data_IF_328082237350
#
_entry.id   IF_328082237350
#
_cell.length_a   1.000
_cell.length_b   1.000
_cell.length_c   1.000
_cell.angle_alpha   90.00
_cell.angle_beta   90.00
_cell.angle_gamma   90.00
#
_symmetry.space_group_name_H-M   'P 1'
#
loop_
_entity.id
_entity.type
_entity.pdbx_description
1 polymer ?
#
# COMPACT_ATOMS: atom_id res chain seq x y z
N UNK A 1 -13.44 -9.69 -8.27
CA UNK A 1 -12.75 -8.78 -8.64
C UNK A 1 -11.94 -8.98 -9.46
N UNK A 2 -11.01 -7.69 -10.57
CA UNK A 2 -10.88 -8.12 -11.59
C UNK A 2 -9.11 -8.15 -11.31
N UNK A 3 -8.01 -8.57 -12.08
CA UNK A 3 -6.72 -8.82 -11.68
C UNK A 3 -5.88 -7.46 -11.80
N UNK A 4 -6.52 -6.34 -12.12
CA UNK A 4 -5.92 -4.56 -12.68
C UNK A 4 -6.62 -3.97 -11.48
N UNK A 5 -7.11 -4.96 -10.01
CA UNK A 5 -7.03 -4.31 -8.43
C UNK A 5 -5.95 -5.01 -7.73
N UNK A 6 -5.84 -4.29 -7.00
CA UNK A 6 -4.76 -4.71 -5.96
C UNK A 6 -5.07 -6.18 -5.46
N UNK A 7 -6.46 -5.94 -4.87
CA UNK A 7 -7.02 -7.38 -3.95
C UNK A 7 -7.04 -8.59 -5.22
N UNK A 8 -7.46 -8.30 -6.49
CA UNK A 8 -7.99 -8.82 -7.41
C UNK A 8 -6.14 -9.68 -7.71
N UNK A 9 -5.28 -8.64 -7.73
CA UNK A 9 -3.85 -9.32 -7.99
C UNK A 9 -3.25 -10.25 -7.18
N UNK A 10 -3.55 -10.06 -5.77
CA UNK A 10 -2.94 -10.83 -4.53
C UNK A 10 -3.40 -11.93 -4.54
N UNK A 11 -5.03 -12.14 -4.76
CA UNK A 11 -5.52 -13.61 -5.24
C UNK A 11 -5.34 -14.56 -5.66
N UNK A 12 -5.40 -13.86 -7.00
CA UNK A 12 -4.63 -14.84 -8.11
C UNK A 12 -2.99 -15.30 -8.08
N UNK A 13 -2.31 -14.51 -7.44
CA UNK A 13 -0.61 -14.62 -7.63
C UNK A 13 -0.08 -15.34 -6.35
N UNK A 14 -0.72 -15.17 -5.38
CA UNK A 14 -0.96 -15.62 -3.98
C UNK A 14 0.66 -14.62 -3.25
N UNK A 15 0.61 -13.91 -3.31
CA UNK A 15 1.43 -12.70 -3.29
C UNK A 15 1.17 -11.58 -3.44
N UNK A 16 1.89 -10.30 -2.71
CA UNK A 16 2.19 -9.23 -2.50
C UNK A 16 2.51 -8.76 -4.12
N UNK A 17 1.74 -7.57 -4.48
CA UNK A 17 1.84 -6.72 -5.76
C UNK A 17 3.68 -5.94 -4.87
N UNK A 18 4.50 -5.74 -6.57
CA UNK A 18 5.59 -5.29 -6.63
C UNK A 18 5.63 -4.38 -7.59
N UNK A 19 6.12 -2.84 -7.31
CA UNK A 19 6.48 -1.55 -7.86
C UNK A 19 7.78 -1.58 -7.45
N UNK A 20 8.37 -0.76 -8.98
CA UNK A 20 9.21 -0.01 -8.91
C UNK A 20 9.01 1.19 -8.57
N UNK A 21 9.96 1.76 -7.76
CA UNK A 21 10.01 3.47 -7.58
C UNK A 21 10.56 4.20 -8.32
N UNK A 22 9.94 5.85 -8.73
CA UNK A 22 11.27 6.97 -9.16
C UNK A 22 12.24 6.93 -8.79
N UNK A 23 12.57 6.49 -7.20
CA UNK A 23 13.95 6.68 -6.95
C UNK A 23 14.59 5.76 -7.21
N UNK A 24 14.54 4.81 -7.91
CA UNK A 24 14.79 3.41 -8.12
C UNK A 24 14.63 1.98 -7.91
N UNK A 25 13.86 2.30 -6.40
CA UNK A 25 14.05 1.50 -5.13
C UNK A 25 12.81 -0.10 -6.16
N UNK A 26 12.91 -0.93 -5.61
CA UNK A 26 12.13 -2.15 -5.29
C UNK A 26 11.40 -1.63 -4.26
N UNK A 27 9.60 -2.15 -4.60
CA UNK A 27 8.73 -1.71 -3.36
C UNK A 27 7.58 -3.25 -3.03
N UNK A 28 7.76 -3.99 -2.48
CA UNK A 28 5.96 -4.64 -2.38
C UNK A 28 5.11 -3.75 -1.25
N UNK A 29 3.61 -3.91 -1.44
CA UNK A 29 3.10 -3.12 -0.97
C UNK A 29 1.61 -4.26 0.23
N UNK A 30 1.91 -3.81 1.27
CA UNK A 30 0.71 -4.14 2.07
C UNK A 30 -0.40 -3.43 2.59
N UNK A 31 -1.64 -4.14 2.85
CA UNK A 31 -2.25 -2.80 3.62
C UNK A 31 -2.23 -2.98 4.89
N UNK A 32 -2.49 -1.44 5.54
CA UNK A 32 -2.52 -1.19 6.97
C UNK A 32 -3.73 -0.55 7.35
N UNK A 33 -4.32 -1.32 8.64
CA UNK A 33 -5.87 -0.57 9.04
C UNK A 33 -5.41 -0.10 10.42
N UNK A 34 -6.21 0.18 10.60
CA UNK A 34 -5.63 1.15 11.84
C UNK A 34 -6.80 0.33 12.92
N UNK A 35 -6.28 0.16 14.42
CA UNK A 35 -6.71 -0.51 14.88
C UNK A 35 -7.78 -0.22 15.79
N UNK A 36 -7.50 1.36 15.95
CA UNK A 36 -8.45 2.17 16.99
C UNK A 36 -9.68 2.84 15.22
N UNK A 37 -10.65 3.37 15.59
CA UNK A 37 -11.84 3.90 14.64
C UNK A 37 -11.84 5.19 15.13
N UNK A 38 -11.51 6.42 14.55
CA UNK A 38 -11.63 7.82 14.49
C UNK A 38 -12.68 7.99 15.26
N UNK A 39 -13.03 9.68 15.32
CA UNK A 39 -13.73 10.28 16.61
C UNK A 39 -15.50 10.09 15.51
N UNK A 40 -15.59 9.84 14.47
CA UNK A 40 -16.87 9.32 14.10
C UNK A 40 -16.86 7.15 13.56
N UNK A 41 -16.08 7.09 14.02
CA UNK A 41 -16.36 5.62 14.23
C UNK A 41 -15.92 5.13 13.11
N UNK A 42 -15.10 5.59 12.46
CA UNK A 42 -14.29 4.47 11.33
C UNK A 42 -12.84 4.11 11.30
N UNK A 43 -12.75 3.43 10.75
CA UNK A 43 -11.04 3.26 10.58
C UNK A 43 -10.61 3.16 9.27
N UNK A 44 -9.52 3.81 9.42
CA UNK A 44 -8.46 4.33 8.51
C UNK A 44 -7.62 3.47 7.75
N UNK A 45 -7.49 3.39 6.58
CA UNK A 45 -6.73 1.98 5.69
C UNK A 45 -5.75 3.02 5.25
N UNK A 46 -4.20 2.49 4.90
CA UNK A 46 -3.44 3.34 4.23
C UNK A 46 -2.47 1.75 3.78
N UNK A 47 -1.69 2.34 2.62
CA UNK A 47 -0.94 1.49 1.82
C UNK A 47 0.59 1.42 2.45
N UNK A 48 0.91 0.31 2.61
CA UNK A 48 2.46 0.43 3.32
C UNK A 48 3.00 -0.24 2.03
N UNK A 49 4.18 0.45 1.45
CA UNK A 49 5.43 0.22 0.83
C UNK A 49 6.60 -0.46 1.44
N UNK A 50 6.84 -1.65 1.37
CA UNK A 50 8.34 -2.41 2.04
C UNK A 50 9.12 -2.02 0.66
N UNK A 51 10.00 -1.28 0.86
CA UNK A 51 11.35 -1.10 0.36
C UNK A 51 12.22 -2.17 0.62
N UNK A 52 12.59 -2.82 -1.11
CA UNK A 52 14.05 -3.57 -0.70
C UNK A 52 15.65 -3.67 -0.93
N UNK A 53 16.18 -4.03 -0.35
CA UNK A 53 17.61 -3.98 -0.65
C UNK A 53 17.73 -4.08 -2.09
N UNK A 54 18.81 -3.73 -3.15
CA UNK A 54 18.72 -3.92 -4.53
C UNK A 54 19.33 -5.33 -4.90
N UNK A 55 19.45 -6.31 -3.75
CA UNK A 55 19.31 -7.92 -4.05
C UNK A 55 18.20 -8.74 -4.07
N UNK A 56 17.25 -7.70 -3.56
CA UNK A 56 16.05 -8.19 -3.15
C UNK A 56 15.65 -8.90 -1.47
N UNK A 57 16.66 -9.37 -1.30
CA UNK A 57 17.36 -10.28 0.14
C UNK A 57 16.64 -9.96 1.59
N UNK A 58 16.37 -8.71 1.63
CA UNK A 58 16.00 -7.93 2.73
C UNK A 58 15.01 -6.67 3.03
N UNK A 59 14.21 -6.24 3.77
CA UNK A 59 14.00 -4.78 3.77
C UNK A 59 14.87 -3.97 3.93
N UNK A 60 15.21 -2.19 3.88
CA UNK A 60 15.49 -1.74 3.87
C UNK A 60 15.23 -0.35 3.97
N UNK A 61 13.61 -0.30 4.23
CA UNK A 61 12.81 0.81 4.64
C UNK A 61 11.17 0.54 4.37
N UNK A 62 10.11 1.49 4.42
CA UNK A 62 9.00 1.71 4.14
C UNK A 62 8.55 2.91 4.08
N UNK A 63 7.68 2.98 2.92
CA UNK A 63 6.88 4.59 3.11
C UNK A 63 5.51 3.74 3.22
N UNK A 64 4.85 5.30 4.55
CA UNK A 64 3.26 4.87 4.33
C UNK A 64 2.63 6.14 3.43
N UNK A 65 1.12 5.66 2.64
CA UNK A 65 0.79 6.73 2.39
C UNK A 65 -0.11 7.87 3.89
N UNK A 66 -0.49 8.63 3.21
CA UNK A 66 -2.06 9.53 4.41
C UNK A 66 -3.14 7.99 4.01
N UNK A 67 -4.12 8.26 4.44
CA UNK A 67 -5.14 7.17 4.56
C UNK A 67 -6.37 7.43 3.05
N UNK A 68 -6.20 6.42 2.54
CA UNK A 68 -6.52 6.44 1.67
C UNK A 68 -8.24 5.98 1.03
N UNK A 69 -8.47 5.02 2.26
CA UNK A 69 -9.65 4.13 2.61
C UNK A 69 -10.18 4.50 4.05
N UNK A 70 -11.60 4.60 3.97
CA UNK A 70 -12.15 4.83 5.45
C UNK A 70 -13.52 3.90 5.61
N UNK A 71 -13.89 2.96 6.82
CA UNK A 71 -14.81 1.79 6.60
C UNK A 71 -15.43 2.09 8.26
N UNK A 72 -16.45 1.63 8.20
CA UNK A 72 -17.20 1.00 9.67
C UNK A 72 -16.48 0.30 10.32
N UNK A 73 -15.68 -0.75 9.85
CA UNK A 73 -15.06 -2.02 10.37
C UNK A 73 -13.64 -2.18 9.70
N UNK A 74 -12.92 -2.67 10.20
CA UNK A 74 -11.21 -2.77 9.50
C UNK A 74 -11.09 -3.66 8.17
N UNK A 75 -12.29 -4.72 8.41
CA UNK A 75 -12.70 -5.29 7.09
C UNK A 75 -13.41 -4.58 5.89
N UNK A 76 -13.91 -3.59 6.24
CA UNK A 76 -14.47 -2.51 5.07
C UNK A 76 -13.77 -1.42 4.42
N UNK A 77 -12.25 -1.36 5.11
CA UNK A 77 -11.74 0.21 5.20
C UNK A 77 -10.61 -1.18 4.36
N UNK A 78 -10.02 -2.24 4.57
CA UNK A 78 -9.53 -3.15 3.54
C UNK A 78 -9.69 -3.48 2.66
N UNK A 79 -10.92 -3.87 1.99
CA UNK A 79 -11.89 -4.00 1.42
C UNK A 79 -11.95 -2.72 0.17
N UNK A 80 -11.65 -1.67 0.45
CA UNK A 80 -11.83 -0.14 -0.34
C UNK A 80 -10.47 -0.04 -0.97
N UNK A 81 -9.50 -0.34 -0.07
CA UNK A 81 -8.04 -0.59 -0.67
C UNK A 81 -7.77 -1.80 -2.29
N UNK A 82 -8.60 -2.71 -1.46
CA UNK A 82 -8.02 -4.24 -2.60
C UNK A 82 -8.91 -3.58 -3.96
N UNK A 83 -9.92 -2.96 -3.99
CA UNK A 83 -10.92 -2.61 -4.34
C UNK A 83 -9.52 -0.98 -5.97
N UNK A 84 -8.53 -0.46 -5.29
CA UNK A 84 -8.23 0.29 -5.65
C UNK A 84 -7.20 -0.53 -7.61
N UNK A 85 -6.93 0.54 -8.09
CA UNK A 85 -6.67 -0.23 -9.24
C UNK A 85 -4.89 -0.18 -9.49
N UNK A 86 -4.03 -1.23 -10.01
CA UNK A 86 -2.84 -1.53 -9.74
C UNK A 86 -2.01 0.19 -10.36
N UNK A 87 -2.61 0.58 -11.29
CA UNK A 87 -2.15 2.35 -11.10
C UNK A 87 -2.43 3.06 -10.47
N UNK A 88 -3.46 3.22 -9.67
CA UNK A 88 -3.86 3.65 -7.97
C UNK A 88 -2.92 3.95 -7.00
N UNK A 89 -2.60 2.11 -6.95
CA UNK A 89 -1.40 2.05 -6.38
C UNK A 89 -0.21 2.13 -6.32
N UNK A 90 0.53 2.15 -7.38
CA UNK A 90 1.59 2.84 -8.28
C UNK A 90 1.74 4.36 -8.36
N UNK A 91 0.92 5.10 -8.25
CA UNK A 91 0.54 6.48 -8.06
C UNK A 91 0.60 7.24 -6.62
N UNK A 92 0.19 6.41 -5.42
CA UNK A 92 0.30 6.29 -4.54
C UNK A 92 1.92 6.09 -3.59
N UNK A 93 2.28 5.10 -4.59
CA UNK A 93 3.80 4.89 -4.35
C UNK A 93 4.69 5.96 -4.33
N UNK A 94 4.16 6.82 -6.02
CA UNK A 94 5.26 7.87 -6.35
C UNK A 94 4.94 9.09 -5.34
N UNK A 95 3.82 9.42 -4.60
CA UNK A 95 3.72 10.28 -4.18
C UNK A 95 4.10 10.15 -2.56
N UNK A 96 4.20 8.95 -2.20
CA UNK A 96 4.70 8.52 -0.92
C UNK A 96 6.83 8.93 -0.89
N UNK A 97 6.96 8.23 -2.51
CA UNK A 97 8.58 8.78 -2.15
C UNK A 97 8.38 10.62 -2.52
N UNK A 98 7.82 10.97 -3.17
CA UNK A 98 7.98 12.92 -3.11
C UNK A 98 7.92 13.22 -2.20
N UNK A 99 6.95 12.79 -0.69
CA UNK A 99 6.73 13.12 0.29
C UNK A 99 8.00 13.12 1.52
N UNK A 100 8.82 11.46 0.95
CA UNK A 100 9.83 11.34 1.65
C UNK A 100 11.17 12.04 2.49
N UNK A 101 11.62 12.30 3.08
CA UNK A 101 12.90 12.96 3.64
C UNK A 101 14.01 12.43 2.69
N UNK A 102 15.09 13.02 2.07
CA UNK A 102 15.58 12.20 1.33
C UNK A 102 16.24 11.46 1.65
N UNK A 103 16.57 10.50 2.39
CA UNK A 103 17.50 9.41 3.58
C UNK A 103 16.67 8.74 3.91
N UNK A 104 17.12 7.51 3.61
CA UNK A 104 16.64 6.00 4.79
C UNK A 104 17.87 5.41 5.34
#
# INVERSE_FOLDING_TARGET
MSEFTLGGYMQKHERAAAFGGSDGGAYSVAFYVEDEPDARGRFAASLLFVRWSPGGDRPVGHLETDPLAWGPTPEEAERRLEALSLYDVKAALEEAIARAPGEW
#
